data_IF_101485728454
#
_entry.id   IF_101485728454
#
_cell.length_a   1.000
_cell.length_b   1.000
_cell.length_c   1.000
_cell.angle_alpha   90.00
_cell.angle_beta   90.00
_cell.angle_gamma   90.00
#
_symmetry.space_group_name_H-M   'P 1'
#
loop_
_entity.id
_entity.type
_entity.pdbx_description
1 polymer ?
#
# COMPACT_ATOMS: atom_id res chain seq x y z
N UNK A 1 7.03 15.56 12.12
CA UNK A 1 6.68 14.80 10.92
C UNK A 1 6.60 13.71 10.23
N UNK A 2 6.11 12.73 9.60
CA UNK A 2 6.60 11.84 9.05
C UNK A 2 7.68 12.53 7.88
N UNK A 3 8.75 11.73 7.53
CA UNK A 3 9.23 12.06 6.49
C UNK A 3 9.16 10.41 5.71
N UNK A 4 9.79 10.75 4.19
CA UNK A 4 10.29 9.88 3.61
C UNK A 4 9.26 9.43 1.85
N UNK A 5 9.04 8.83 1.68
CA UNK A 5 8.53 8.18 -0.05
C UNK A 5 7.23 7.18 0.53
N UNK A 6 6.42 7.87 0.76
CA UNK A 6 4.93 7.42 1.53
C UNK A 6 3.86 8.06 0.77
N UNK A 7 2.49 7.43 0.12
CA UNK A 7 1.06 8.10 -0.04
C UNK A 7 0.90 9.27 1.22
N UNK A 8 -0.13 10.20 0.99
CA UNK A 8 -0.25 10.73 1.51
C UNK A 8 -1.74 10.36 2.43
N UNK A 9 -1.51 10.66 3.58
CA UNK A 9 -2.73 10.37 4.74
C UNK A 9 -3.47 11.07 4.59
N UNK A 10 -4.78 10.51 4.10
CA UNK A 10 -6.08 11.88 3.74
C UNK A 10 -7.52 10.98 4.62
N UNK A 11 -7.76 12.02 5.67
CA UNK A 11 -9.15 12.26 5.97
C UNK A 11 -10.15 13.31 4.90
N UNK A 12 -10.83 12.35 4.20
CA UNK A 12 -11.93 13.50 3.61
C UNK A 12 -13.04 12.59 4.30
N UNK A 13 -14.17 13.47 4.63
CA UNK A 13 -15.22 13.44 4.88
C UNK A 13 -16.64 13.71 4.63
N UNK A 14 -17.42 13.19 4.04
CA UNK A 14 -18.81 13.38 3.26
C UNK A 14 -19.87 14.29 4.64
N UNK A 15 -20.61 14.76 4.42
CA UNK A 15 -21.60 15.59 5.07
C UNK A 15 -22.25 14.91 6.05
N UNK A 16 -22.38 13.40 6.08
CA UNK A 16 -22.99 12.31 6.94
C UNK A 16 -21.93 11.75 7.50
N UNK A 17 -20.40 12.32 7.49
CA UNK A 17 -19.40 12.05 8.73
C UNK A 17 -18.94 11.04 8.26
N UNK A 18 -18.83 10.02 7.03
CA UNK A 18 -18.55 8.78 6.40
C UNK A 18 -17.10 9.31 6.11
N UNK A 19 -16.04 8.59 6.12
CA UNK A 19 -14.70 8.60 6.02
C UNK A 19 -14.44 8.16 4.12
N UNK A 20 -13.94 8.80 3.44
CA UNK A 20 -14.04 8.96 1.96
C UNK A 20 -12.34 8.52 1.41
N UNK A 21 -12.58 8.07 0.54
CA UNK A 21 -11.01 7.63 -0.32
C UNK A 21 -10.88 8.44 -1.22
N UNK A 22 -9.84 8.86 -1.41
CA UNK A 22 -9.25 10.30 -2.36
C UNK A 22 -9.98 10.20 -3.68
N UNK A 23 -9.77 8.65 -3.68
CA UNK A 23 -9.66 8.52 -5.80
C UNK A 23 -11.22 9.15 -6.20
N UNK A 24 -12.40 8.39 -4.95
CA UNK A 24 -13.55 9.17 -5.99
C UNK A 24 -13.80 10.99 -5.86
N UNK A 25 -13.11 11.44 -5.16
CA UNK A 25 -12.63 12.92 -4.90
C UNK A 25 -12.15 13.27 -6.24
N UNK A 26 -10.91 12.71 -6.82
CA UNK A 26 -10.15 12.65 -8.04
C UNK A 26 -11.09 12.18 -9.33
N UNK A 27 -11.55 11.54 -9.17
CA UNK A 27 -12.27 10.76 -10.76
C UNK A 27 -13.68 11.55 -10.70
N UNK A 28 -14.34 12.09 -9.62
CA UNK A 28 -15.66 12.40 -9.47
C UNK A 28 -16.75 11.39 -9.63
N UNK A 29 -16.27 10.64 -8.22
CA UNK A 29 -17.05 9.28 -8.26
C UNK A 29 -18.68 9.94 -8.15
N UNK A 30 -19.78 10.43 -8.60
CA UNK A 30 -20.80 10.87 -7.80
C UNK A 30 -21.10 9.25 -6.81
N UNK A 31 -21.69 8.43 -7.62
CA UNK A 31 -22.40 7.18 -6.70
C UNK A 31 -21.45 6.15 -6.08
N UNK A 32 -21.24 6.29 -4.82
CA UNK A 32 -20.59 5.07 -3.85
C UNK A 32 -20.65 4.29 -4.44
N UNK A 33 -19.65 3.33 -4.84
CA UNK A 33 -19.01 2.08 -5.17
C UNK A 33 -19.13 1.44 -3.44
N UNK A 34 -19.13 -0.20 -3.66
CA UNK A 34 -18.36 -0.80 -2.35
C UNK A 34 -17.01 -0.97 -1.92
N UNK A 35 -15.70 -0.51 -2.92
CA UNK A 35 -14.47 0.63 -2.23
C UNK A 35 -14.60 1.74 -1.85
N UNK A 36 -15.55 2.62 -1.67
CA UNK A 36 -15.53 4.35 -1.52
C UNK A 36 -15.55 4.26 -0.15
N UNK A 37 -16.11 3.00 0.21
CA UNK A 37 -15.50 3.69 2.37
C UNK A 37 -14.27 3.13 2.52
N UNK A 38 -13.65 2.77 1.17
CA UNK A 38 -11.98 1.57 2.20
C UNK A 38 -11.12 2.90 1.59
N UNK A 39 -10.28 3.46 2.77
CA UNK A 39 -9.30 4.12 2.57
C UNK A 39 -7.73 3.48 2.76
N UNK A 40 -6.68 3.76 1.86
CA UNK A 40 -5.34 2.96 1.93
C UNK A 40 -4.49 3.99 1.69
N UNK A 41 -3.24 3.70 2.60
CA UNK A 41 -2.10 4.30 2.29
C UNK A 41 -1.24 3.54 2.31
N UNK A 42 0.05 3.19 1.19
CA UNK A 42 0.71 3.06 1.24
C UNK A 42 1.87 3.57 2.10
N UNK A 43 2.40 2.36 2.91
CA UNK A 43 4.11 3.01 3.62
C UNK A 43 4.92 2.08 3.59
N UNK A 44 4.75 1.30 2.28
CA UNK A 44 5.90 -0.14 2.01
C UNK A 44 7.19 0.46 1.96
N UNK A 45 7.79 1.69 0.73
CA UNK A 45 8.66 2.70 0.66
C UNK A 45 9.34 3.21 1.37
N UNK A 46 8.36 3.70 2.69
CA UNK A 46 8.73 4.97 3.74
C UNK A 46 9.46 3.95 4.77
N UNK A 47 10.24 4.84 5.88
CA UNK A 47 11.08 4.21 7.09
C UNK A 47 10.24 3.42 8.00
N UNK A 48 10.30 2.12 9.08
CA UNK A 48 9.34 1.66 10.45
C UNK A 48 9.28 3.03 10.44
N UNK A 49 10.20 3.57 11.00
CA UNK A 49 9.53 4.67 11.84
C UNK A 49 8.50 5.48 11.60
N UNK A 50 8.11 5.88 10.42
CA UNK A 50 7.15 6.73 9.70
C UNK A 50 6.17 5.90 10.11
N UNK A 51 6.14 4.76 9.32
CA UNK A 51 4.87 3.51 9.21
C UNK A 51 4.23 3.46 10.74
N UNK A 52 5.12 3.46 12.20
CA UNK A 52 4.51 3.16 13.47
C UNK A 52 4.14 4.43 14.23
N UNK A 53 4.76 5.69 13.31
CA UNK A 53 4.30 7.16 13.67
C UNK A 53 2.53 7.09 13.00
N UNK A 54 2.52 6.60 11.98
CA UNK A 54 1.62 7.03 11.35
C UNK A 54 0.22 5.92 12.14
N UNK A 55 0.75 4.65 12.60
CA UNK A 55 0.02 3.59 13.19
C UNK A 55 -0.32 4.64 14.74
N UNK A 56 0.49 5.16 15.20
CA UNK A 56 0.35 5.89 16.44
C UNK A 56 -0.74 6.68 16.44
N UNK A 57 -1.17 7.63 14.99
CA UNK A 57 -1.70 8.81 14.53
C UNK A 57 -3.39 7.95 14.54
N UNK A 58 -3.34 6.70 14.16
CA UNK A 58 -4.38 6.32 13.58
C UNK A 58 -4.87 5.95 14.91
N UNK A 59 -4.41 5.15 16.00
CA UNK A 59 -4.46 4.63 17.50
C UNK A 59 -5.39 6.34 18.44
N UNK A 60 -4.73 7.05 18.37
CA UNK A 60 -4.76 8.34 18.56
C UNK A 60 -5.92 9.04 18.21
N UNK A 61 -6.88 8.79 16.79
CA UNK A 61 -7.61 9.15 16.16
C UNK A 61 -8.42 8.46 16.77
N UNK A 62 -8.48 7.22 16.79
CA UNK A 62 -9.85 6.44 17.18
C UNK A 62 -10.38 6.55 18.63
N UNK A 63 -9.15 6.77 19.30
CA UNK A 63 -9.11 6.92 20.65
C UNK A 63 -10.52 8.07 21.28
N UNK A 64 -9.44 9.16 20.14
CA UNK A 64 -10.05 10.89 20.50
C UNK A 64 -11.27 10.76 20.02
N UNK A 65 -11.10 10.68 19.11
CA UNK A 65 -12.45 11.42 17.65
C UNK A 65 -13.20 10.64 16.38
N UNK A 66 -12.22 8.88 16.49
CA UNK A 66 -12.67 8.01 15.47
C UNK A 66 -13.41 6.65 16.13
N UNK A 67 -13.97 6.99 17.07
CA UNK A 67 -14.46 5.43 17.90
C UNK A 67 -14.30 4.22 16.98
N UNK A 68 -15.45 4.43 15.58
CA UNK A 68 -15.34 3.52 14.76
C UNK A 68 -14.41 2.93 13.81
N UNK A 69 -13.40 4.07 13.97
CA UNK A 69 -12.40 3.82 13.16
C UNK A 69 -12.03 2.22 12.97
N UNK A 70 -12.05 1.19 11.70
CA UNK A 70 -11.57 0.05 11.57
C UNK A 70 -10.10 0.18 10.44
N UNK A 71 -9.06 -0.16 11.04
CA UNK A 71 -7.70 -0.60 10.57
C UNK A 71 -7.31 -1.79 10.36
N UNK A 72 -6.42 -2.18 9.25
CA UNK A 72 -6.01 -3.21 8.71
C UNK A 72 -4.71 -2.91 8.12
N UNK A 73 -3.84 -3.54 9.06
CA UNK A 73 -2.48 -3.27 8.77
C UNK A 73 -1.48 -4.38 8.47
N UNK A 74 -1.15 -4.65 6.94
CA UNK A 74 -0.22 -5.48 6.22
C UNK A 74 0.95 -5.71 7.17
N UNK A 75 1.56 -5.15 7.64
CA UNK A 75 2.55 -4.74 8.72
C UNK A 75 2.76 -5.57 9.94
N UNK A 76 1.52 -5.75 10.26
CA UNK A 76 0.88 -6.39 11.37
C UNK A 76 1.00 -5.66 13.07
N UNK A 77 1.53 -4.00 12.44
CA UNK A 77 2.10 -3.52 13.56
C UNK A 77 1.28 -2.79 14.85
N UNK A 78 0.01 -2.39 13.60
CA UNK A 78 -1.44 -2.16 14.38
C UNK A 78 -1.97 -3.06 15.17
N UNK A 79 -2.19 -4.35 15.55
CA UNK A 79 -2.45 -5.24 16.14
C UNK A 79 -1.25 -5.99 17.29
N UNK A 80 0.43 -6.20 16.75
CA UNK A 80 1.13 -6.96 17.68
C UNK A 80 2.21 -5.48 18.29
N UNK A 81 1.97 -4.59 18.01
CA UNK A 81 2.98 -3.56 18.35
C UNK A 81 4.55 -3.78 18.30
N UNK A 82 4.73 -5.27 17.27
CA UNK A 82 6.12 -5.97 17.23
C UNK A 82 6.65 -5.03 16.43
N UNK A 83 7.77 -4.33 16.40
CA UNK A 83 8.69 -3.60 15.79
C UNK A 83 9.68 -4.38 14.64
N UNK A 84 10.07 -5.43 15.20
CA UNK A 84 10.53 -6.93 14.36
C UNK A 84 9.58 -7.41 13.32
N UNK A 85 8.87 -7.86 13.55
CA UNK A 85 8.19 -8.14 12.54
C UNK A 85 7.85 -7.55 11.56
N UNK A 86 7.01 -5.97 12.17
CA UNK A 86 6.92 -4.99 10.82
C UNK A 86 8.11 -4.62 9.95
N UNK A 87 9.70 -4.65 10.76
CA UNK A 87 10.78 -4.87 9.78
C UNK A 87 10.75 -6.14 8.82
N UNK A 88 10.89 -7.01 9.43
CA UNK A 88 10.58 -8.63 8.39
C UNK A 88 10.30 -8.25 7.19
N UNK A 89 8.58 -8.10 7.62
CA UNK A 89 7.34 -7.81 6.36
C UNK A 89 8.07 -6.67 5.27
N UNK A 90 8.05 -5.78 5.74
CA UNK A 90 9.12 -4.65 5.04
C UNK A 90 10.29 -5.00 3.83
N UNK A 91 11.50 -5.62 4.79
CA UNK A 91 12.41 -5.88 4.31
C UNK A 91 11.73 -7.19 3.10
N UNK A 92 11.07 -7.92 3.39
CA UNK A 92 10.68 -9.17 2.93
C UNK A 92 10.06 -8.43 1.72
N UNK A 93 9.06 -7.50 1.70
CA UNK A 93 8.69 -6.77 0.07
C UNK A 93 9.27 -6.18 -0.37
N UNK A 94 10.34 -5.46 0.12
CA UNK A 94 11.34 -4.63 -0.17
C UNK A 94 12.09 -5.22 -1.55
N UNK A 95 12.67 -6.65 -0.83
CA UNK A 95 13.49 -7.51 -1.17
C UNK A 95 12.79 -8.37 -2.86
N UNK A 96 11.32 -8.70 -2.65
CA UNK A 96 10.67 -9.02 -3.96
C UNK A 96 10.58 -7.90 -4.71
N UNK A 97 10.26 -7.13 -4.17
CA UNK A 97 9.92 -5.77 -5.32
C UNK A 97 11.04 -5.59 -6.08
N UNK A 98 12.62 -5.84 -5.52
CA UNK A 98 13.94 -5.19 -5.98
C UNK A 98 14.08 -6.40 -7.10
N UNK A 99 13.59 -7.27 -6.75
CA UNK A 99 13.92 -8.64 -7.80
C UNK A 99 13.54 -8.81 -8.95
N UNK A 100 11.74 -8.57 -8.59
CA UNK A 100 11.17 -8.46 -10.10
C UNK A 100 11.13 -7.19 -10.81
N UNK A 101 11.43 -5.97 -9.90
CA UNK A 101 12.49 -4.78 -11.10
C UNK A 101 13.76 -5.07 -11.70
N UNK A 102 14.55 -6.07 -10.93
CA UNK A 102 15.88 -5.98 -12.05
C UNK A 102 15.95 -7.14 -12.52
N UNK A 103 14.60 -7.72 -12.67
CA UNK A 103 14.71 -8.84 -13.85
C UNK A 103 13.28 -8.22 -14.85
N UNK A 104 12.70 -7.75 -14.68
CA UNK A 104 12.00 -6.78 -15.46
C UNK A 104 12.83 -5.71 -16.40
N UNK A 105 13.78 -4.92 -15.79
CA UNK A 105 14.75 -4.34 -16.06
C UNK A 105 16.17 -5.01 -17.22
N UNK A 106 15.80 -6.27 -17.33
CA UNK A 106 17.30 -7.24 -17.50
C UNK A 106 17.17 -7.11 -19.15
N UNK A 107 18.25 -7.13 -19.95
CA UNK A 107 18.41 -7.16 -21.05
C UNK A 107 17.52 -7.98 -21.89
N UNK A 108 17.36 -8.82 -21.78
CA UNK A 108 16.32 -10.25 -21.91
C UNK A 108 14.58 -9.80 -21.99
N UNK A 109 14.11 -8.49 -21.41
CA UNK A 109 13.26 -7.83 -21.46
C UNK A 109 13.37 -6.89 -22.88
N UNK A 110 13.98 -6.31 -23.56
CA UNK A 110 13.85 -5.95 -24.98
C UNK A 110 13.63 -6.52 -26.03
N UNK A 111 12.74 -7.47 -25.56
CA UNK A 111 12.29 -8.60 -26.74
C UNK A 111 11.05 -7.90 -27.33
N UNK A 112 11.03 -7.66 -28.52
CA UNK A 112 9.31 -7.34 -29.27
C UNK A 112 8.73 -8.43 -28.80
N UNK A 113 7.62 -8.01 -28.06
CA UNK A 113 6.44 -8.81 -27.49
C UNK A 113 5.72 -8.39 -28.74
N UNK A 114 5.06 -9.76 -29.44
CA UNK A 114 4.77 -10.07 -30.86
C UNK A 114 2.37 -10.06 -30.35
N UNK A 115 2.43 -10.18 -29.09
CA UNK A 115 1.32 -10.60 -28.36
C UNK A 115 1.13 -10.00 -27.03
N UNK A 116 -0.20 -9.96 -26.49
CA UNK A 116 -0.50 -9.66 -24.68
C UNK A 116 0.20 -11.16 -24.02
N UNK A 117 -0.64 -12.21 -24.64
CA UNK A 117 0.14 -13.73 -24.25
C UNK A 117 1.36 -13.95 -24.16
N UNK A 118 2.35 -13.33 -24.77
CA UNK A 118 3.80 -13.53 -24.94
C UNK A 118 4.23 -12.42 -23.62
N UNK A 119 3.42 -11.68 -23.75
CA UNK A 119 3.88 -10.48 -22.38
C UNK A 119 3.48 -11.11 -20.87
N UNK A 120 2.43 -11.81 -21.22
CA UNK A 120 1.84 -12.37 -19.88
C UNK A 120 2.91 -13.41 -19.57
N UNK A 121 3.11 -14.51 -20.57
CA UNK A 121 4.15 -15.42 -20.09
C UNK A 121 5.53 -15.32 -19.89
N UNK A 122 6.37 -13.78 -20.53
CA UNK A 122 7.14 -13.41 -20.16
C UNK A 122 7.33 -13.35 -18.48
N UNK A 123 6.31 -12.51 -17.95
CA UNK A 123 6.31 -11.91 -16.61
C UNK A 123 6.20 -13.15 -15.82
N UNK A 124 4.90 -14.33 -16.13
CA UNK A 124 4.87 -15.29 -15.38
C UNK A 124 6.32 -16.00 -15.35
N UNK A 125 7.15 -15.99 -16.43
CA UNK A 125 8.49 -16.90 -16.46
C UNK A 125 9.18 -15.98 -14.91
N UNK A 126 9.47 -15.03 -15.50
CA UNK A 126 10.02 -13.93 -14.62
C UNK A 126 9.95 -14.72 -12.96
N UNK A 127 8.35 -14.11 -12.65
CA UNK A 127 8.03 -14.67 -11.65
C UNK A 127 8.18 -15.89 -10.68
N UNK A 128 8.13 -16.80 -11.70
CA UNK A 128 8.36 -18.52 -11.14
C UNK A 128 9.85 -18.31 -10.70
N UNK A 129 10.81 -17.77 -11.34
CA UNK A 129 12.26 -17.58 -11.59
C UNK A 129 12.64 -16.67 -9.80
N UNK A 130 11.85 -16.04 -9.24
CA UNK A 130 12.15 -15.13 -7.83
C UNK A 130 11.12 -15.79 -7.19
N UNK A 131 11.06 -17.57 -6.99
CA UNK A 131 10.31 -17.63 -5.79
C UNK A 131 11.67 -19.05 -5.37
#
# INVERSE_FOLDING_TARGET
NPKGDCEPLCFIFDRHGRLRNLADLITNQIEPTEYSEYCSTKTQFTSVETHIWIVGLLRYLKKHYLSDLIVSDEGEFWETENRETLIEKKDFLQNKIKLLKGALESPEAETEFKSIDDMIAYIERIARGLD
#
